data_IF_161817978806
#
_entry.id   IF_161817978806
#
_cell.length_a   1.000
_cell.length_b   1.000
_cell.length_c   1.000
_cell.angle_alpha   90.00
_cell.angle_beta   90.00
_cell.angle_gamma   90.00
#
_symmetry.space_group_name_H-M   'P 1'
#
loop_
_entity.id
_entity.type
_entity.pdbx_description
1 polymer ?
#
# COMPACT_ATOMS: atom_id res chain seq x y z
N UNK A 1 -2.85 -15.50 35.02
CA UNK A 1 -2.63 -14.82 34.30
C UNK A 1 -2.62 -14.30 32.58
N UNK A 2 -1.80 -15.30 32.32
CA UNK A 2 -1.00 -15.74 30.91
C UNK A 2 -2.32 -15.26 29.83
N UNK A 3 -3.29 -16.35 30.60
CA UNK A 3 -4.28 -16.37 29.23
C UNK A 3 -5.39 -14.91 29.44
N UNK A 4 -5.42 -14.31 30.12
CA UNK A 4 -6.02 -12.69 30.67
C UNK A 4 -5.24 -11.68 29.26
N UNK A 5 -3.66 -12.17 29.87
CA UNK A 5 -2.58 -10.91 29.26
C UNK A 5 -3.24 -11.43 27.28
N UNK A 6 -2.99 -12.71 27.19
CA UNK A 6 -3.43 -13.32 25.88
C UNK A 6 -4.64 -12.72 25.44
N UNK A 7 -5.58 -13.47 25.98
CA UNK A 7 -7.41 -12.83 25.61
C UNK A 7 -7.00 -11.11 25.07
N UNK A 8 -6.27 -9.92 25.74
CA UNK A 8 -6.26 -9.06 25.60
C UNK A 8 -5.45 -8.28 24.18
N UNK A 9 -4.17 -9.25 24.10
CA UNK A 9 -3.50 -9.19 23.05
C UNK A 9 -4.31 -9.82 21.63
N UNK A 10 -4.70 -10.78 21.93
CA UNK A 10 -6.04 -11.14 20.42
C UNK A 10 -6.78 -10.30 20.47
N UNK A 11 -7.57 -9.34 21.44
CA UNK A 11 -8.58 -8.47 20.74
C UNK A 11 -8.29 -7.38 20.25
N UNK A 12 -6.64 -6.55 20.87
CA UNK A 12 -5.60 -5.61 20.10
C UNK A 12 -5.80 -6.15 18.74
N UNK A 13 -5.39 -7.06 18.43
CA UNK A 13 -4.45 -7.85 17.22
C UNK A 13 -5.82 -7.94 16.04
N UNK A 14 -6.40 -8.30 16.30
CA UNK A 14 -8.28 -8.48 15.61
C UNK A 14 -8.32 -7.42 15.57
N UNK A 15 -8.69 -5.88 16.22
CA UNK A 15 -8.61 -4.47 15.95
C UNK A 15 -7.65 -4.12 14.82
N UNK A 16 -6.55 -4.50 14.81
CA UNK A 16 -5.48 -3.96 14.12
C UNK A 16 -5.38 -5.03 13.09
N UNK A 17 -6.19 -5.97 12.49
CA UNK A 17 -5.83 -6.54 11.76
C UNK A 17 -7.29 -6.51 10.53
N UNK A 18 -8.47 -5.72 11.09
CA UNK A 18 -9.71 -5.08 10.82
C UNK A 18 -9.01 -3.40 10.50
N UNK A 19 -7.89 -3.16 11.00
CA UNK A 19 -8.30 -1.23 10.26
C UNK A 19 -8.21 -1.47 8.50
N UNK A 20 -7.44 -2.49 7.71
CA UNK A 20 -7.53 -1.79 6.60
C UNK A 20 -8.59 -2.41 5.54
N UNK A 21 -9.26 -2.98 6.23
CA UNK A 21 -10.69 -3.02 6.14
C UNK A 21 -11.43 -1.89 5.66
N UNK A 22 -11.24 -1.02 5.98
CA UNK A 22 -12.09 0.59 5.32
C UNK A 22 -11.44 0.92 4.04
N UNK A 23 -9.80 0.85 3.99
CA UNK A 23 -9.33 1.10 2.76
C UNK A 23 -9.29 0.19 1.51
N UNK A 24 -9.76 -1.15 1.83
CA UNK A 24 -9.77 -2.19 1.28
C UNK A 24 -11.67 -1.98 0.95
N UNK A 25 -12.17 -1.62 1.51
CA UNK A 25 -13.60 -1.75 1.09
C UNK A 25 -14.13 -0.24 0.10
N UNK A 26 -13.06 0.58 0.00
CA UNK A 26 -12.94 1.69 -0.68
C UNK A 26 -12.44 1.29 -2.22
N UNK A 27 -11.37 0.45 -2.09
CA UNK A 27 -10.75 -0.07 -3.23
C UNK A 27 -11.84 -0.76 -4.08
N UNK A 28 -12.58 -1.70 -3.49
CA UNK A 28 -13.67 -2.41 -3.85
C UNK A 28 -14.90 -1.32 -4.56
N UNK A 29 -15.25 -0.43 -3.62
CA UNK A 29 -16.03 0.12 -4.15
C UNK A 29 -15.75 0.92 -5.33
N UNK A 30 -14.84 1.94 -5.43
CA UNK A 30 -14.13 2.64 -6.58
C UNK A 30 -13.99 2.39 -8.12
N UNK A 31 -13.18 0.76 -7.61
CA UNK A 31 -13.16 0.01 -8.76
C UNK A 31 -11.83 0.36 -9.27
N UNK A 32 -11.13 1.30 -8.17
CA UNK A 32 -9.62 1.69 -8.98
C UNK A 32 -8.63 1.25 -7.94
N UNK A 33 -7.66 0.26 -8.39
CA UNK A 33 -6.75 0.24 -6.81
C UNK A 33 -6.03 1.89 -6.37
N UNK A 34 -5.91 1.96 -5.97
CA UNK A 34 -5.15 3.50 -5.40
C UNK A 34 -4.00 3.48 -5.36
N UNK A 35 -3.11 4.06 -5.14
CA UNK A 35 -1.65 4.19 -5.69
C UNK A 35 -0.29 3.53 -4.53
N UNK A 36 -1.64 2.87 -3.37
CA UNK A 36 -1.00 2.06 -2.44
C UNK A 36 -0.96 0.48 -2.96
N UNK A 37 0.11 0.11 -2.89
CA UNK A 37 0.96 -1.66 -3.03
C UNK A 37 -0.27 -2.16 -2.41
N UNK A 38 0.26 -3.64 -3.06
CA UNK A 38 -0.68 -4.87 -2.29
C UNK A 38 0.13 -5.39 -1.36
N UNK A 39 1.81 -4.92 -1.40
CA UNK A 39 2.76 -5.52 -0.28
C UNK A 39 1.93 -5.81 1.08
N UNK A 40 1.20 -4.47 1.79
CA UNK A 40 0.69 -4.96 3.20
C UNK A 40 -0.22 -5.47 3.30
N UNK A 41 -1.04 -5.92 2.41
CA UNK A 41 -1.96 -7.30 2.43
C UNK A 41 -1.26 -8.81 3.09
N UNK A 42 -0.39 -8.67 1.99
CA UNK A 42 0.72 -9.56 1.26
C UNK A 42 1.30 -10.44 2.36
N UNK A 43 1.95 -8.94 2.89
CA UNK A 43 2.80 -9.55 4.09
C UNK A 43 2.14 -9.72 5.52
N UNK A 44 1.17 -9.21 5.94
CA UNK A 44 0.12 -9.66 6.73
C UNK A 44 -0.24 -11.21 6.71
N UNK A 45 -0.76 -11.68 5.29
CA UNK A 45 -0.81 -13.44 5.57
C UNK A 45 0.12 -13.82 5.00
N UNK A 46 1.79 -13.43 5.21
CA UNK A 46 2.62 -14.23 4.87
C UNK A 46 2.96 -14.54 6.76
N UNK A 47 2.70 -13.30 7.34
CA UNK A 47 3.67 -13.42 8.63
C UNK A 47 1.92 -14.10 9.73
N UNK A 48 0.68 -13.73 9.53
CA UNK A 48 -0.22 -14.63 9.82
C UNK A 48 -0.33 -16.13 9.72
N UNK A 49 0.56 -16.62 8.52
CA UNK A 49 0.31 -17.84 7.91
C UNK A 49 1.65 -19.00 9.07
N UNK A 50 3.30 -17.94 9.04
CA UNK A 50 4.01 -17.95 9.40
C UNK A 50 3.72 -18.56 11.30
N UNK A 51 2.93 -17.51 11.96
CA UNK A 51 2.59 -17.64 13.36
C UNK A 51 1.64 -19.04 13.85
N UNK A 52 0.57 -19.00 12.12
CA UNK A 52 -0.36 -20.35 12.31
C UNK A 52 0.85 -21.65 12.47
N UNK A 53 2.01 -21.59 11.53
CA UNK A 53 2.99 -22.81 11.30
C UNK A 53 3.64 -22.99 12.83
N UNK A 54 4.13 -21.67 13.67
CA UNK A 54 4.93 -21.72 15.11
C UNK A 54 3.73 -22.17 15.59
N UNK A 55 2.70 -21.76 15.89
CA UNK A 55 1.77 -22.49 16.73
C UNK A 55 1.35 -23.33 17.11
N UNK A 56 1.15 -24.30 16.01
CA UNK A 56 1.03 -25.47 15.28
C UNK A 56 2.19 -26.63 15.94
N UNK A 57 3.98 -26.64 15.75
CA UNK A 57 4.61 -27.07 16.46
C UNK A 57 4.59 -26.75 17.92
N UNK A 58 4.29 -26.18 18.51
CA UNK A 58 4.12 -25.58 20.32
C UNK A 58 2.72 -25.58 20.62
N UNK A 59 1.78 -26.66 19.97
CA UNK A 59 0.35 -27.01 20.42
C UNK A 59 -0.41 -25.60 20.87
N UNK A 60 0.03 -24.23 20.50
CA UNK A 60 -0.78 -23.15 21.15
C UNK A 60 -2.12 -23.08 20.14
N UNK A 61 -3.71 -23.76 20.41
CA UNK A 61 -4.69 -23.17 19.78
C UNK A 61 -4.74 -21.87 19.68
N UNK A 62 -4.51 -21.61 21.02
CA UNK A 62 -5.19 -20.22 21.36
C UNK A 62 -4.27 -19.37 23.21
N UNK A 63 -3.85 -18.14 22.32
CA UNK A 63 -4.43 -17.08 21.70
C UNK A 63 -3.08 -17.30 20.57
N UNK A 64 -1.98 -17.59 20.00
CA UNK A 64 -1.39 -17.32 19.00
C UNK A 64 -1.73 -18.10 17.61
N UNK A 65 -2.18 -19.34 17.81
CA UNK A 65 -2.73 -19.97 16.74
C UNK A 65 -3.91 -19.12 16.22
N UNK A 66 -5.11 -19.11 16.66
CA UNK A 66 -6.39 -18.12 16.30
C UNK A 66 -6.43 -17.05 16.31
N UNK A 67 -5.46 -16.24 16.70
CA UNK A 67 -5.01 -14.95 16.41
C UNK A 67 -4.55 -14.25 15.35
N UNK A 68 -3.64 -15.45 15.05
CA UNK A 68 -2.88 -15.12 13.29
C UNK A 68 -3.92 -16.23 13.02
N UNK A 69 -4.51 -16.70 12.80
CA UNK A 69 -5.54 -17.61 11.76
C UNK A 69 -6.24 -16.56 11.06
N UNK A 70 -6.98 -15.70 12.29
CA UNK A 70 -7.66 -14.65 11.61
C UNK A 70 -6.88 -13.26 10.59
N UNK A 71 -5.77 -13.17 11.35
CA UNK A 71 -4.57 -12.43 10.51
C UNK A 71 -4.67 -12.55 9.41
N UNK A 72 -4.18 -14.27 8.87
CA UNK A 72 -4.16 -14.81 7.74
C UNK A 72 -5.32 -14.80 6.80
N UNK A 73 -6.38 -14.88 7.37
CA UNK A 73 -7.80 -14.88 6.43
C UNK A 73 -8.17 -13.62 5.92
N UNK A 74 -7.75 -12.50 7.35
CA UNK A 74 -7.90 -11.26 6.69
C UNK A 74 -7.26 -10.73 5.66
N UNK A 75 -5.99 -11.16 5.45
CA UNK A 75 -4.77 -10.29 4.53
C UNK A 75 -4.77 -11.32 3.44
N UNK A 76 -5.68 -12.70 3.45
CA UNK A 76 -5.60 -13.30 1.91
C UNK A 76 -6.89 -12.71 1.51
N UNK A 77 -8.08 -12.27 2.13
CA UNK A 77 -9.17 -11.74 2.14
C UNK A 77 -9.32 -10.41 1.06
N UNK A 78 -8.05 -9.65 1.81
CA UNK A 78 -7.72 -7.81 0.97
C UNK A 78 -6.73 -8.12 0.26
N UNK A 79 -5.92 -9.30 0.33
CA UNK A 79 -5.43 -9.52 -1.25
C UNK A 79 -5.72 -9.91 -2.34
N UNK A 80 -6.85 -10.75 -2.03
CA UNK A 80 -7.87 -10.94 -3.35
C UNK A 80 -8.62 -9.82 -3.63
N UNK A 81 -9.37 -9.81 -2.85
CA UNK A 81 -10.22 -8.23 -3.20
C UNK A 81 -8.95 -7.13 -4.34
N UNK A 82 -8.42 -6.79 -3.82
CA UNK A 82 -7.19 -5.83 -4.40
C UNK A 82 -6.35 -6.05 -5.78
N UNK A 83 -6.78 -7.60 -5.77
CA UNK A 83 -6.16 -8.72 -7.15
C UNK A 83 -7.53 -8.66 -8.17
N UNK A 84 -8.18 -8.80 -7.70
CA UNK A 84 -10.00 -8.76 -7.99
C UNK A 84 -10.33 -6.80 -8.84
N UNK A 85 -9.66 -5.96 -8.02
CA UNK A 85 -9.60 -5.01 -8.87
C UNK A 85 -8.21 -4.14 -9.36
N UNK A 86 -7.21 -5.14 -9.41
CA UNK A 86 -6.24 -4.89 -10.69
C UNK A 86 -6.85 -5.38 -11.83
N UNK A 87 -7.97 -6.22 -12.20
CA UNK A 87 -8.53 -6.69 -13.56
C UNK A 87 -8.70 -5.75 -13.83
N UNK A 88 -9.50 -4.41 -13.55
CA UNK A 88 -9.84 -3.32 -13.70
C UNK A 88 -9.16 -2.09 -14.31
N UNK A 89 -8.01 -2.09 -14.17
CA UNK A 89 -7.15 -1.22 -14.43
C UNK A 89 -6.40 -1.70 -15.56
N UNK A 90 -6.50 -0.84 -16.20
CA UNK A 90 -5.90 -0.58 -17.26
C UNK A 90 -3.97 -0.72 -17.71
N UNK A 91 -3.46 -0.22 -16.30
CA UNK A 91 -2.04 -0.11 -16.04
C UNK A 91 -1.46 -1.84 -16.04
N UNK A 92 -1.35 -2.57 -16.90
CA UNK A 92 -0.90 -3.95 -17.19
C UNK A 92 0.57 -4.24 -15.83
N UNK A 93 1.44 -2.55 -15.82
CA UNK A 93 2.82 -2.90 -14.85
C UNK A 93 2.23 -3.64 -13.55
N UNK A 94 0.96 -2.29 -12.95
CA UNK A 94 0.46 -2.62 -11.75
C UNK A 94 -0.40 -3.76 -11.63
N UNK A 95 -0.78 -4.84 -12.35
CA UNK A 95 -1.83 -6.05 -12.20
C UNK A 95 -0.22 -7.20 -12.19
N UNK A 96 0.39 -6.46 -13.31
CA UNK A 96 1.55 -8.09 -13.48
C UNK A 96 2.58 -8.26 -12.30
N UNK A 97 2.84 -6.97 -11.50
CA UNK A 97 3.86 -6.41 -9.94
C UNK A 97 2.65 -6.88 -8.78
N UNK A 98 1.40 -6.68 -9.21
CA UNK A 98 0.74 -7.50 -8.04
C UNK A 98 0.42 -8.35 -7.83
N UNK A 99 0.73 -9.34 -9.06
CA UNK A 99 0.42 -10.71 -9.07
C UNK A 99 1.83 -10.90 -8.57
N UNK A 100 2.83 -10.78 -9.16
CA UNK A 100 4.02 -11.12 -8.57
C UNK A 100 4.54 -11.48 -6.91
N UNK A 101 4.15 -10.08 -6.42
CA UNK A 101 4.24 -10.03 -5.09
C UNK A 101 3.37 -11.16 -4.55
N UNK A 102 1.86 -11.28 -4.99
CA UNK A 102 1.19 -12.16 -4.23
C UNK A 102 1.57 -13.57 -4.44
N UNK A 103 2.06 -14.26 -5.69
CA UNK A 103 3.18 -15.44 -6.49
C UNK A 103 3.88 -15.53 -5.14
N UNK A 104 4.78 -14.56 -4.73
CA UNK A 104 5.96 -14.68 -3.74
C UNK A 104 5.37 -14.64 -2.36
N UNK A 105 4.24 -14.52 -2.28
CA UNK A 105 3.90 -14.60 -0.72
C UNK A 105 3.37 -16.40 -0.67
N UNK A 106 2.56 -16.37 -1.40
CA UNK A 106 2.25 -18.09 -1.43
C UNK A 106 3.50 -18.59 -1.41
N UNK A 107 3.95 -18.31 -1.94
CA UNK A 107 5.75 -19.32 -2.54
C UNK A 107 6.16 -19.35 -1.18
N UNK A 108 6.77 -17.97 -0.24
CA UNK A 108 7.09 -17.96 0.99
C UNK A 108 6.73 -18.71 2.00
N UNK A 109 4.83 -18.93 1.67
CA UNK A 109 4.39 -19.61 2.83
C UNK A 109 4.05 -20.78 2.55
N UNK A 110 4.12 -21.32 0.98
CA UNK A 110 4.40 -22.62 1.20
C UNK A 110 6.23 -23.29 1.51
N UNK A 111 6.67 -22.83 1.10
CA UNK A 111 8.08 -23.02 1.27
C UNK A 111 8.44 -23.14 3.04
N UNK A 112 7.74 -22.27 3.98
CA UNK A 112 8.02 -21.98 5.39
C UNK A 112 7.07 -23.09 6.06
N UNK A 113 5.76 -23.55 5.62
CA UNK A 113 5.19 -25.12 5.67
C UNK A 113 5.90 -25.82 5.59
N UNK A 114 6.33 -26.58 4.07
CA UNK A 114 7.08 -27.37 4.03
C UNK A 114 8.22 -27.69 4.51
N UNK A 115 9.12 -26.47 5.00
CA UNK A 115 10.62 -26.78 6.11
C UNK A 115 10.02 -27.13 6.81
N UNK A 116 8.90 -26.35 7.85
CA UNK A 116 8.32 -26.77 9.00
C UNK A 116 8.30 -28.59 9.38
N UNK A 117 7.11 -28.95 8.35
CA UNK A 117 6.68 -30.27 8.45
C UNK A 117 8.12 -31.49 7.82
N UNK A 118 8.99 -31.07 7.15
CA UNK A 118 10.36 -31.87 6.97
C UNK A 118 11.21 -31.61 7.99
N UNK A 119 11.22 -30.61 9.04
CA UNK A 119 12.00 -30.15 10.08
C UNK A 119 11.18 -31.41 11.00
N UNK A 120 9.75 -31.21 11.40
CA UNK A 120 8.98 -31.79 12.37
C UNK A 120 9.53 -33.33 12.19
N UNK A 121 9.10 -34.12 10.96
CA UNK A 121 9.17 -34.99 11.17
C UNK A 121 10.80 -35.75 10.84
N UNK A 122 12.21 -35.42 10.29
CA UNK A 122 13.15 -35.56 10.44
C UNK A 122 14.43 -35.32 11.66
N UNK A 123 13.57 -35.09 12.14
CA UNK A 123 14.50 -34.26 13.51
C UNK A 123 13.30 -34.28 14.60
N UNK A 124 12.37 -33.31 14.87
CA UNK A 124 11.84 -32.94 16.02
C UNK A 124 10.95 -31.92 16.23
N UNK A 125 9.49 -32.14 16.48
CA UNK A 125 8.83 -30.73 17.04
C UNK A 125 9.44 -29.48 17.13
N UNK A 126 10.35 -30.09 18.13
CA UNK A 126 10.77 -28.54 19.14
C UNK A 126 11.90 -28.22 18.05
N UNK A 127 12.79 -29.08 17.24
CA UNK A 127 13.87 -28.40 16.25
C UNK A 127 12.84 -27.87 15.21
N UNK A 128 11.88 -27.80 15.08
CA UNK A 128 11.13 -27.07 14.01
C UNK A 128 10.80 -25.97 14.67
N UNK A 129 9.94 -25.87 15.73
CA UNK A 129 9.62 -24.79 15.94
C UNK A 129 10.78 -23.96 16.42
N UNK A 130 11.67 -23.61 17.13
CA UNK A 130 13.11 -23.17 17.33
C UNK A 130 13.79 -22.72 16.24
N UNK A 131 13.62 -23.70 14.82
CA UNK A 131 14.01 -22.77 13.62
C UNK A 131 12.86 -21.83 12.90
N UNK A 132 11.74 -22.44 13.02
CA UNK A 132 10.38 -21.45 12.52
C UNK A 132 10.75 -20.43 13.47
N UNK A 133 11.01 -20.14 14.49
CA UNK A 133 11.28 -19.04 15.38
C UNK A 133 11.59 -17.75 15.25
N UNK A 134 13.55 -18.91 15.11
CA UNK A 134 14.12 -17.64 14.58
C UNK A 134 13.81 -17.38 13.69
N UNK A 135 13.21 -17.57 12.13
CA UNK A 135 12.92 -16.93 11.16
C UNK A 135 11.81 -15.98 11.30
N UNK A 136 10.84 -16.12 12.20
CA UNK A 136 10.08 -15.53 12.26
C UNK A 136 10.05 -13.97 12.64
N UNK A 137 11.05 -14.28 13.45
CA UNK A 137 12.13 -12.97 14.62
C UNK A 137 12.31 -12.04 13.56
N UNK A 138 13.38 -12.59 12.68
CA UNK A 138 14.28 -11.53 11.44
C UNK A 138 13.22 -11.58 10.74
N UNK A 139 11.99 -12.50 10.05
CA UNK A 139 10.65 -11.33 9.42
C UNK A 139 10.27 -10.26 9.91
N UNK A 140 9.87 -10.56 11.36
CA UNK A 140 9.51 -9.76 11.80
C UNK A 140 10.23 -8.36 12.65
N UNK A 141 11.69 -8.11 12.41
CA UNK A 141 12.68 -7.68 12.39
C UNK A 141 12.95 -6.41 11.23
N UNK A 142 12.89 -7.23 9.84
CA UNK A 142 12.22 -6.67 8.63
C UNK A 142 11.09 -5.75 8.42
N UNK A 143 9.85 -6.68 9.17
CA UNK A 143 9.10 -6.44 8.94
C UNK A 143 8.92 -4.36 9.85
N UNK A 144 9.67 -3.97 10.85
CA UNK A 144 9.94 -3.02 11.70
C UNK A 144 10.59 -2.09 11.12
N UNK A 145 10.97 -2.62 10.35
CA UNK A 145 11.87 -1.56 9.29
C UNK A 145 11.43 -0.39 8.60
N UNK A 146 10.19 -0.55 8.09
CA UNK A 146 9.08 0.91 7.79
C UNK A 146 8.48 1.18 8.87
N UNK A 147 8.20 0.89 9.86
CA UNK A 147 7.86 2.12 10.63
C UNK A 147 8.57 2.35 11.91
N UNK A 148 10.43 2.49 11.64
CA UNK A 148 11.59 3.08 11.84
C UNK A 148 11.76 4.05 10.67
N UNK A 149 11.54 3.66 9.33
CA UNK A 149 11.85 4.58 8.28
C UNK A 149 10.82 6.05 8.66
N UNK A 150 9.75 5.91 8.78
CA UNK A 150 8.65 6.57 8.56
C UNK A 150 8.88 7.62 10.33
N UNK A 151 9.35 6.97 11.24
CA UNK A 151 10.09 7.70 12.43
C UNK A 151 10.90 8.50 12.22
N UNK A 152 12.25 8.44 11.49
CA UNK A 152 13.40 8.59 10.66
C UNK A 152 12.78 9.42 10.14
N UNK A 153 12.12 9.76 9.23
CA UNK A 153 11.08 10.62 8.43
C UNK A 153 10.76 12.12 8.79
N UNK A 154 9.95 11.65 10.36
CA UNK A 154 9.65 12.48 11.33
C UNK A 154 10.50 13.41 11.94
N UNK A 155 11.76 12.29 12.20
CA UNK A 155 12.56 13.49 13.15
C UNK A 155 13.09 14.44 12.40
N UNK A 156 13.05 14.01 10.55
CA UNK A 156 13.73 14.92 9.76
C UNK A 156 13.10 16.20 9.31
N UNK A 157 11.71 15.78 9.16
CA UNK A 157 10.83 16.80 8.19
C UNK A 157 10.02 17.81 10.02
N UNK A 158 10.43 17.02 11.17
CA UNK A 158 10.07 17.76 12.62
C UNK A 158 8.03 18.32 12.36
N UNK A 159 7.63 16.75 11.42
CA UNK A 159 6.42 16.72 11.21
C UNK A 159 5.16 15.63 11.21
N UNK A 160 4.43 15.28 12.18
CA UNK A 160 3.59 14.13 12.20
C UNK A 160 2.94 13.65 11.31
N UNK A 161 2.65 14.46 9.83
CA UNK A 161 1.98 14.70 8.73
C UNK A 161 2.31 13.35 8.00
N UNK A 162 1.10 11.80 8.07
CA UNK A 162 1.41 10.74 7.92
C UNK A 162 1.63 9.59 9.13
N UNK A 163 1.47 9.96 10.20
CA UNK A 163 1.21 9.09 10.78
C UNK A 163 0.05 9.24 12.22
N UNK A 164 -0.75 8.04 11.80
CA UNK A 164 -1.92 8.09 12.81
C UNK A 164 -2.15 7.97 14.27
N UNK A 165 -1.78 8.93 15.47
CA UNK A 165 -1.51 8.53 16.83
C UNK A 165 -2.32 7.65 17.16
N UNK A 166 -3.41 7.78 17.21
CA UNK A 166 -4.04 6.34 17.92
C UNK A 166 -4.15 4.77 17.54
N UNK A 167 -3.58 4.89 15.87
CA UNK A 167 -2.92 3.41 15.50
C UNK A 167 -1.54 3.39 16.11
N UNK A 168 -0.67 4.15 16.56
CA UNK A 168 0.52 3.83 17.01
C UNK A 168 0.24 3.26 18.52
N UNK A 169 -0.31 4.63 19.06
CA UNK A 169 -0.76 3.61 20.50
C UNK A 169 -1.40 2.02 20.70
N UNK A 170 -2.12 1.87 19.60
CA UNK A 170 -2.56 0.20 19.56
C UNK A 170 -1.78 -0.31 19.35
N UNK A 171 -0.66 -0.04 18.58
CA UNK A 171 0.50 -1.05 18.27
C UNK A 171 1.14 -1.24 19.14
N UNK A 172 1.50 0.05 19.97
CA UNK A 172 2.41 -0.56 21.22
C UNK A 172 1.51 -0.88 21.92
N UNK A 173 0.91 -0.94 22.72
CA UNK A 173 -0.55 -1.58 23.36
C UNK A 173 -0.11 -2.65 23.20
N UNK A 174 -0.42 -3.35 21.80
CA UNK A 174 -0.88 -4.79 21.50
C UNK A 174 0.97 -5.44 21.54
N UNK A 175 2.14 -4.84 21.10
CA UNK A 175 2.84 -5.39 21.32
C UNK A 175 3.41 -5.46 22.65
N UNK A 176 3.20 -4.32 23.71
CA UNK A 176 3.36 -4.40 24.81
C UNK A 176 2.90 -5.70 25.77
N UNK A 177 1.64 -5.99 25.40
CA UNK A 177 0.73 -7.23 25.87
C UNK A 177 1.36 -8.83 25.32
N UNK A 178 1.43 -8.32 23.97
CA UNK A 178 2.73 -9.79 23.61
C UNK A 178 3.39 -10.01 24.00
N UNK A 179 4.42 -9.20 24.39
CA UNK A 179 5.26 -9.18 24.96
C UNK A 179 5.35 -9.88 26.22
N UNK A 180 4.08 -9.22 26.78
CA UNK A 180 4.14 -9.43 28.13
C UNK A 180 3.67 -10.71 28.12
N UNK A 181 3.08 -11.61 27.28
CA UNK A 181 2.79 -12.71 27.15
C UNK A 181 3.70 -13.94 27.28
N UNK A 182 4.33 -13.78 25.98
CA UNK A 182 5.88 -14.23 25.96
C UNK A 182 6.51 -14.65 27.38
N UNK A 183 6.78 -13.46 27.81
CA UNK A 183 7.00 -13.54 29.30
C UNK A 183 6.60 -14.66 30.36
N UNK A 184 5.21 -14.32 30.28
CA UNK A 184 4.61 -15.03 30.87
C UNK A 184 4.87 -16.80 30.68
N UNK A 185 4.62 -17.12 29.23
CA UNK A 185 4.63 -18.32 28.88
C UNK A 185 6.20 -18.87 28.67
N UNK A 186 7.08 -18.11 29.22
CA UNK A 186 8.76 -18.30 28.80
C UNK A 186 8.46 -18.74 26.86
N UNK A 187 8.21 -17.82 26.44
CA UNK A 187 8.20 -18.31 24.79
C UNK A 187 8.95 -16.61 24.35
N UNK A 188 10.26 -16.81 24.08
CA UNK A 188 10.99 -16.21 23.75
C UNK A 188 11.15 -15.82 22.55
N UNK A 189 10.14 -16.46 21.24
CA UNK A 189 9.84 -16.35 20.09
C UNK A 189 8.78 -15.07 20.41
N UNK A 190 7.93 -15.29 20.94
CA UNK A 190 7.15 -14.29 21.33
C UNK A 190 7.18 -13.21 21.93
N UNK A 191 8.35 -13.44 23.08
CA UNK A 191 8.74 -11.95 24.01
C UNK A 191 9.37 -10.90 23.29
N UNK A 192 10.57 -11.54 22.56
CA UNK A 192 11.82 -10.68 21.97
C UNK A 192 11.46 -9.58 20.99
N UNK A 193 10.76 -10.25 19.31
CA UNK A 193 10.79 -9.35 18.70
C UNK A 193 9.31 -7.81 19.03
N UNK A 194 8.33 -8.69 19.91
CA UNK A 194 7.02 -7.87 20.40
C UNK A 194 8.02 -6.24 21.55
N UNK A 195 9.06 -6.85 22.26
CA UNK A 195 9.78 -6.31 23.06
C UNK A 195 10.44 -5.35 21.98
N UNK A 196 10.97 -5.37 21.10
CA UNK A 196 11.94 -4.51 20.10
C UNK A 196 10.39 -3.78 19.53
N UNK A 197 9.21 -4.57 19.13
CA UNK A 197 8.19 -3.49 18.81
C UNK A 197 7.36 -2.13 19.38
N UNK A 198 7.78 -2.59 20.77
CA UNK A 198 7.44 -2.35 21.68
C UNK A 198 8.03 -0.41 22.13
N UNK A 199 9.46 -1.10 22.28
CA UNK A 199 10.37 0.36 22.18
C UNK A 199 10.26 1.01 21.13
N UNK A 200 10.62 0.27 20.19
CA UNK A 200 9.97 1.04 18.40
C UNK A 200 8.75 2.09 18.50
N UNK A 201 7.85 1.53 18.96
CA UNK A 201 6.08 2.10 19.81
C UNK A 201 6.28 3.41 20.55
N UNK A 202 7.45 2.75 21.86
CA UNK A 202 7.61 4.06 22.45
C UNK A 202 8.28 5.33 22.16
N UNK A 203 9.21 4.83 21.22
CA UNK A 203 10.35 5.91 20.20
C UNK A 203 9.30 6.88 19.43
N UNK A 204 8.14 6.28 18.87
CA UNK A 204 7.11 7.09 17.91
C UNK A 204 6.05 7.40 19.10
N UNK A 205 6.39 7.42 19.96
CA UNK A 205 4.98 8.13 20.58
C UNK A 205 5.79 9.55 21.30
N UNK A 206 6.95 9.03 21.85
CA UNK A 206 7.96 10.19 22.20
C UNK A 206 8.02 11.11 20.86
N UNK A 207 8.36 11.22 19.63
CA UNK A 207 8.57 11.86 18.95
C UNK A 207 7.25 12.63 18.74
N UNK A 208 5.92 12.04 18.72
CA UNK A 208 4.49 12.67 18.95
C UNK A 208 4.44 13.38 20.21
N UNK A 209 5.23 13.58 21.42
CA UNK A 209 5.11 14.11 22.19
C UNK A 209 5.97 15.25 22.55
N UNK A 210 7.19 15.32 21.29
CA UNK A 210 7.61 16.34 21.12
C UNK A 210 7.27 17.62 20.03
N UNK A 211 7.29 16.70 18.64
CA UNK A 211 6.61 17.82 17.69
C UNK A 211 5.04 17.91 17.51
N UNK A 212 4.52 17.31 18.26
CA UNK A 212 2.46 17.69 18.09
C UNK A 212 2.21 16.83 17.48
N UNK A 213 0.59 16.96 17.12
CA UNK A 213 -0.47 16.05 16.36
C UNK A 213 -0.16 16.96 15.16
N UNK A 214 0.42 16.89 14.05
CA UNK A 214 0.14 17.05 13.00
C UNK A 214 -1.70 17.35 12.46
N UNK A 215 -1.96 18.70 11.90
CA UNK A 215 -3.10 18.77 11.56
C UNK A 215 -3.49 18.04 9.90
N UNK A 216 -3.77 16.98 10.30
CA UNK A 216 -4.32 16.01 8.86
C UNK A 216 -5.09 16.28 7.56
N UNK A 217 -5.54 17.45 7.38
CA UNK A 217 -6.33 18.25 6.32
C UNK A 217 -5.32 19.07 5.15
N UNK A 218 -4.26 18.63 4.82
CA UNK A 218 -3.34 19.21 4.24
C UNK A 218 -2.99 17.79 3.04
N UNK A 219 -3.61 17.49 1.73
CA UNK A 219 -3.28 16.58 1.20
C UNK A 219 -1.86 16.10 1.02
N UNK A 220 -1.41 14.84 1.13
CA UNK A 220 -0.30 14.11 1.17
C UNK A 220 0.21 14.84 -0.34
N UNK A 221 1.39 15.71 -0.41
CA UNK A 221 1.75 15.60 -1.43
C UNK A 221 3.00 14.50 -1.50
N UNK A 222 2.60 14.07 -2.82
CA UNK A 222 2.74 12.42 -3.10
C UNK A 222 3.95 11.65 -2.97
N UNK A 223 4.46 10.67 -3.18
CA UNK A 223 5.38 9.76 -3.18
C UNK A 223 6.10 10.30 -4.39
N UNK A 224 6.56 11.53 -5.01
CA UNK A 224 7.01 12.09 -6.17
C UNK A 224 8.45 11.37 -5.90
N UNK A 225 8.96 10.31 -6.45
CA UNK A 225 10.41 9.81 -6.61
C UNK A 225 10.97 10.83 -7.15
N UNK A 226 12.06 11.29 -6.73
CA UNK A 226 13.01 12.56 -7.28
C UNK A 226 13.30 11.41 -8.57
N UNK A 227 13.77 12.17 -9.64
CA UNK A 227 13.99 11.43 -10.78
C UNK A 227 15.85 12.05 -10.78
N UNK A 228 16.13 10.93 -10.66
CA UNK A 228 17.48 11.27 -10.96
C UNK A 228 17.97 12.15 -11.67
N UNK A 229 19.05 12.79 -10.97
CA UNK A 229 19.65 14.54 -11.62
C UNK A 229 20.34 13.52 -12.92
N UNK A 230 19.95 13.81 -13.85
CA UNK A 230 20.96 13.31 -15.32
C UNK A 230 21.07 15.06 -15.76
N UNK A 231 22.62 14.90 -15.51
CA UNK A 231 23.19 16.37 -16.20
C UNK A 231 23.24 16.64 -17.30
N UNK A 232 22.72 17.40 -17.85
CA UNK A 232 23.34 18.18 -19.14
C UNK A 232 22.13 17.85 -20.32
N UNK A 233 21.16 18.53 -20.86
CA UNK A 233 21.77 19.67 -21.69
C UNK A 233 20.39 20.27 -22.08
N UNK A 234 19.85 21.67 -22.75
CA UNK A 234 18.68 21.75 -23.11
C UNK A 234 19.52 22.23 -24.58
N UNK A 235 18.90 21.74 -25.82
CA UNK A 235 19.00 21.89 -27.15
C UNK A 235 17.29 22.75 -27.43
N UNK A 236 17.42 24.08 -27.74
CA UNK A 236 16.31 24.58 -28.23
C UNK A 236 16.93 24.49 -29.79
N UNK A 237 16.52 24.98 -31.01
CA UNK A 237 16.78 24.71 -32.19
C UNK A 237 16.79 26.23 -33.25
N UNK A 238 18.15 26.21 -33.43
CA UNK A 238 19.08 26.59 -35.15
C UNK A 238 18.89 28.39 -34.85
N UNK A 239 19.13 28.69 -36.08
CA UNK A 239 19.46 28.20 -37.17
C UNK A 239 20.66 28.79 -38.03
N UNK A 240 21.76 28.45 -38.76
CA UNK A 240 22.38 29.21 -39.52
C UNK A 240 24.00 29.16 -39.70
N UNK A 241 25.01 28.90 -40.35
CA UNK A 241 26.16 28.33 -40.50
C UNK A 241 27.21 29.90 -40.19
N UNK A 242 28.30 30.41 -39.51
CA UNK A 242 29.04 31.19 -39.44
C UNK A 242 30.46 30.64 -39.41
N UNK A 243 31.53 30.46 -40.85
CA UNK A 243 32.85 30.30 -40.26
C UNK A 243 33.65 31.41 -40.04
N UNK A 244 34.89 31.46 -39.29
CA UNK A 244 35.70 31.81 -39.41
C UNK A 244 35.75 33.00 -38.07
N UNK A 245 36.88 32.56 -36.85
CA UNK A 245 37.72 33.07 -36.46
C UNK A 245 37.74 34.63 -35.99
N UNK A 246 38.14 35.00 -35.05
CA UNK A 246 38.48 36.48 -34.53
C UNK A 246 38.30 37.18 -33.10
N UNK A 247 38.96 36.52 -32.31
CA UNK A 247 39.28 37.31 -31.06
C UNK A 247 40.04 38.96 -30.81
N UNK A 248 40.16 39.74 -30.21
CA UNK A 248 39.15 40.06 -29.64
C UNK A 248 39.02 41.53 -30.00
N UNK A 249 38.22 42.63 -29.29
CA UNK A 249 38.24 43.82 -28.72
C UNK A 249 36.96 44.17 -27.72
N UNK A 250 37.19 44.89 -26.88
CA UNK A 250 35.60 45.59 -25.87
C UNK A 250 36.35 47.12 -26.00
N UNK A 251 35.06 48.02 -26.96
CA UNK A 251 35.28 49.53 -25.79
C UNK A 251 34.28 50.39 -26.18
N UNK A 252 34.00 50.81 -25.43
CA UNK A 252 33.03 51.77 -25.07
C UNK A 252 32.26 52.72 -25.75
N UNK A 253 31.08 53.59 -25.86
CA UNK A 253 30.50 54.65 -26.46
C UNK A 253 29.04 53.80 -26.91
N UNK A 254 27.56 54.66 -26.24
CA UNK A 254 27.36 56.28 -25.75
C UNK A 254 25.74 56.26 -26.10
N UNK A 255 25.62 57.49 -25.07
CA UNK A 255 24.16 58.03 -25.36
C UNK A 255 22.84 56.64 -25.95
N UNK A 256 21.96 57.66 -25.36
CA UNK A 256 21.35 58.88 -24.41
C UNK A 256 19.76 58.65 -24.31
N UNK A 257 19.04 59.00 -23.70
CA UNK A 257 17.44 59.81 -24.06
C UNK A 257 16.97 58.94 -25.25
N UNK A 258 15.32 59.17 -24.48
CA UNK A 258 13.95 59.29 -25.22
C UNK A 258 13.11 58.08 -25.33
N UNK A 259 11.81 58.21 -24.41
CA UNK A 259 10.83 58.74 -24.57
C UNK A 259 9.54 58.65 -25.29
N UNK A 260 8.55 58.88 -24.85
CA UNK A 260 7.26 58.40 -25.27
C UNK A 260 6.50 57.05 -25.79
N UNK A 261 6.08 56.32 -25.44
CA UNK A 261 4.41 57.22 -25.13
C UNK A 261 3.47 56.84 -26.22
N UNK A 262 2.11 56.37 -25.76
CA UNK A 262 1.21 56.45 -26.85
C UNK A 262 0.79 55.78 -28.15
N UNK A 263 -0.23 54.72 -28.80
CA UNK A 263 -1.70 55.30 -27.81
C UNK A 263 -2.77 54.26 -28.83
N UNK A 264 -4.23 53.56 -28.51
CA UNK A 264 -5.11 53.20 -29.33
C UNK A 264 -5.49 51.58 -29.32
N UNK A 265 -6.22 51.40 -28.64
CA UNK A 265 -7.58 51.46 -28.81
C UNK A 265 -8.77 51.27 -30.40
N UNK A 266 -9.66 50.14 -30.08
CA UNK A 266 -10.56 50.25 -30.79
C UNK A 266 -10.97 48.54 -31.10
N UNK A 267 -12.12 48.04 -31.13
CA UNK A 267 -13.56 47.80 -30.71
C UNK A 267 -14.39 46.75 -31.51
N UNK A 268 -15.02 46.41 -30.55
CA UNK A 268 -16.81 45.54 -30.97
C UNK A 268 -16.53 44.67 -32.51
N UNK A 269 -17.23 43.03 -32.65
CA UNK A 269 -19.17 42.79 -32.32
C UNK A 269 -19.19 41.65 -32.55
N UNK A 270 -20.19 41.25 -32.25
CA UNK A 270 -21.24 39.84 -31.96
C UNK A 270 -22.15 39.80 -33.21
N UNK A 271 -22.94 38.60 -32.53
CA UNK A 271 -23.19 37.70 -34.18
C UNK A 271 -25.14 37.33 -34.45
N UNK A 272 -25.37 37.08 -35.52
CA UNK A 272 -26.48 36.04 -35.34
C UNK A 272 -26.52 34.35 -36.05
N UNK A 273 -27.03 33.65 -35.09
CA UNK A 273 -28.37 32.89 -35.64
C UNK A 273 -28.97 32.87 -37.02
N UNK A 274 -29.83 31.46 -37.57
CA UNK A 274 -30.19 30.52 -36.63
C UNK A 274 -31.53 29.73 -37.34
N UNK A 275 -31.95 28.25 -37.13
CA UNK A 275 -33.15 27.45 -37.01
C UNK A 275 -32.50 26.55 -38.51
N UNK A 276 -33.74 25.28 -38.30
CA UNK A 276 -33.76 24.98 -39.66
C UNK A 276 -34.23 23.26 -39.13
N UNK A 277 -35.04 22.34 -39.52
CA UNK A 277 -36.21 20.79 -39.26
C UNK A 277 -37.22 21.22 -39.95
N UNK A 278 -38.12 20.11 -40.18
CA UNK A 278 -38.32 18.98 -39.83
C UNK A 278 -39.17 17.59 -40.73
N UNK A 279 -39.09 16.39 -40.00
CA UNK A 279 -40.38 15.66 -40.47
C UNK A 279 -40.09 14.60 -41.75
N UNK A 280 -40.80 13.40 -41.93
CA UNK A 280 -41.99 12.36 -40.92
C UNK A 280 -42.35 11.05 -41.93
N UNK A 281 -43.00 10.30 -41.01
CA UNK A 281 -43.91 8.92 -41.25
C UNK A 281 -43.03 8.13 -41.71
N UNK A 282 -43.29 6.34 -42.10
CA UNK A 282 -44.23 5.58 -41.23
C UNK A 282 -44.22 4.27 -41.92
N UNK A 283 -44.97 3.00 -41.43
CA UNK A 283 -45.66 2.53 -40.44
C UNK A 283 -46.40 1.33 -40.39
N UNK A 284 -46.75 0.50 -39.03
CA UNK A 284 -47.52 -0.93 -39.35
C UNK A 284 -46.64 -1.76 -39.81
N UNK A 285 -46.99 -3.36 -39.24
CA UNK A 285 -47.83 -3.46 -38.39
C UNK A 285 -48.17 -5.44 -38.28
N UNK A 286 -48.05 -5.47 -36.39
CA UNK A 286 -49.46 -6.85 -35.98
C UNK A 286 -49.10 -7.83 -36.48
N UNK A 287 -49.25 -9.40 -35.25
CA UNK A 287 -49.59 -10.68 -35.72
C UNK A 287 -48.47 -11.84 -35.36
N UNK A 288 -48.38 -12.71 -34.36
CA UNK A 288 -49.61 -13.26 -33.81
C UNK A 288 -49.77 -14.89 -33.99
N UNK A 289 -49.29 -15.62 -33.10
CA UNK A 289 -49.11 -17.01 -33.65
C UNK A 289 -48.45 -17.48 -32.40
N UNK A 290 -48.97 -19.01 -31.85
CA UNK A 290 -48.43 -19.69 -31.25
C UNK A 290 -48.95 -21.20 -31.56
N UNK A 291 -47.90 -22.11 -31.61
CA UNK A 291 -48.37 -23.87 -31.54
C UNK A 291 -46.93 -24.62 -31.90
N UNK A 292 -47.55 -26.19 -31.07
CA UNK A 292 -46.92 -27.48 -31.80
C UNK A 292 -45.09 -27.46 -31.44
N UNK A 293 -45.10 -28.30 -30.54
CA UNK A 293 -43.83 -29.35 -30.20
C UNK A 293 -44.54 -30.58 -31.51
N UNK A 294 -43.72 -31.34 -31.92
CA UNK A 294 -43.77 -33.01 -31.42
C UNK A 294 -42.48 -33.68 -30.81
N UNK A 295 -42.95 -34.70 -30.05
CA UNK A 295 -41.93 -35.63 -29.41
C UNK A 295 -41.47 -36.74 -30.29
N UNK A 296 -40.59 -37.58 -29.82
CA UNK A 296 -40.07 -38.94 -29.99
C UNK A 296 -39.26 -38.79 -31.40
N UNK A 297 -37.45 -39.52 -30.89
CA UNK A 297 -37.35 -40.95 -30.01
C UNK A 297 -35.76 -40.51 -30.24
N UNK A 298 -34.68 -41.40 -30.09
CA UNK A 298 -34.72 -42.56 -28.67
C UNK A 298 -33.95 -43.57 -28.87
N UNK A 299 -32.28 -43.45 -28.09
CA UNK A 299 -31.61 -45.06 -27.75
C UNK A 299 -30.69 -44.22 -26.50
#
# INVERSE_FOLDING_TARGET
MAGIVGTLASIASILLNVSPARDVWDINKTRSVTERSILPYCMMMVDGANWVVYASLIDDVFPIGFTNAFGFVAGSTYSAVYLRNCWHDKRERVRRDAWRIFAGAVSIIGLMATSAVVMAVVWSSTTAADSIGYFVDVFNVCLYASPLELAWKVLRTRSTSGMYLPLSITIAAAAALWATYGYLTSDWFVAAPQSVGFLAGLAQLSLFLRFGIADNNQPSEGQALEPDGQSGNRSSPGPGDGADAGVPAAAAGSGERGSRLSDGSEVRNAPPTSVGSPGSEGGRGRGGGQLREPLITGT
#
